data_IF_970370632940
#
_entry.id   IF_970370632940
#
_cell.length_a   1.000
_cell.length_b   1.000
_cell.length_c   1.000
_cell.angle_alpha   90.00
_cell.angle_beta   90.00
_cell.angle_gamma   90.00
#
_symmetry.space_group_name_H-M   'P 1'
#
loop_
_entity.id
_entity.type
_entity.pdbx_description
1 polymer ?
#
# COMPACT_ATOMS: atom_id res chain seq x y z
N UNK A 1 1.81 -21.17 8.76
CA UNK A 1 2.01 -21.19 7.27
C UNK A 1 1.68 -20.00 7.03
N UNK A 2 2.96 -19.68 5.75
CA UNK A 2 3.68 -18.81 4.97
C UNK A 2 2.37 -18.37 4.09
N UNK A 3 1.01 -18.84 3.73
CA UNK A 3 0.04 -17.36 2.85
C UNK A 3 -0.39 -16.85 4.03
N UNK A 4 -0.64 -17.21 5.07
CA UNK A 4 -1.56 -16.29 6.04
C UNK A 4 -0.43 -15.00 6.61
N UNK A 5 1.28 -15.53 6.46
CA UNK A 5 1.91 -14.32 6.35
C UNK A 5 1.83 -13.11 4.95
N UNK A 6 2.03 -14.03 4.24
CA UNK A 6 2.40 -12.81 2.87
C UNK A 6 1.08 -12.35 2.30
N UNK A 7 -0.40 -12.86 2.65
CA UNK A 7 -1.72 -12.09 2.32
C UNK A 7 -1.92 -11.03 2.71
N UNK A 8 -2.06 -9.88 1.52
CA UNK A 8 -2.31 -8.58 1.49
C UNK A 8 -0.74 -7.70 1.10
N UNK A 9 0.51 -8.49 1.08
CA UNK A 9 1.59 -8.27 0.52
C UNK A 9 2.74 -8.53 -0.26
N UNK A 10 2.45 -9.92 -0.64
CA UNK A 10 3.09 -10.72 -1.27
C UNK A 10 2.23 -11.21 -2.73
N UNK A 11 2.14 -11.34 -4.09
CA UNK A 11 1.81 -12.16 -5.21
C UNK A 11 1.87 -13.23 -5.16
N UNK A 12 1.01 -14.15 -5.49
CA UNK A 12 1.15 -15.56 -5.31
C UNK A 12 2.35 -16.50 -6.66
N UNK A 13 2.63 -15.52 -7.40
CA UNK A 13 4.02 -15.84 -7.98
C UNK A 13 5.21 -15.38 -6.91
N UNK A 14 5.42 -14.59 -6.01
CA UNK A 14 6.55 -14.29 -5.63
C UNK A 14 6.32 -15.13 -4.59
N UNK A 15 5.39 -15.68 -3.65
CA UNK A 15 5.23 -16.34 -2.85
C UNK A 15 5.85 -17.98 -3.32
N UNK A 16 5.16 -18.28 -4.68
CA UNK A 16 5.51 -19.64 -5.55
C UNK A 16 6.79 -19.60 -5.53
N UNK A 17 7.87 -18.64 -5.79
CA UNK A 17 9.10 -18.49 -5.93
C UNK A 17 9.98 -19.01 -4.48
N UNK A 18 8.95 -18.13 -3.47
CA UNK A 18 10.03 -18.29 -2.64
C UNK A 18 10.15 -19.87 -1.54
N UNK A 19 8.83 -20.57 -2.28
CA UNK A 19 8.46 -21.90 -1.72
C UNK A 19 9.28 -22.81 -2.23
N UNK A 20 9.48 -22.65 -3.29
CA UNK A 20 9.78 -23.49 -4.50
C UNK A 20 8.53 -24.05 -5.49
N UNK A 21 7.29 -23.54 -5.28
CA UNK A 21 5.91 -23.95 -5.81
C UNK A 21 5.77 -23.00 -6.85
N UNK A 22 4.51 -23.47 -7.93
CA UNK A 22 4.22 -22.47 -8.81
C UNK A 22 2.66 -21.89 -8.25
N UNK A 23 3.08 -20.39 -9.25
CA UNK A 23 1.92 -19.38 -8.21
C UNK A 23 0.35 -20.08 -8.06
N UNK A 24 -0.14 -21.13 -9.07
CA UNK A 24 -1.24 -21.64 -9.48
C UNK A 24 -1.34 -22.43 -8.22
N UNK A 25 -0.31 -23.48 -8.09
CA UNK A 25 -0.40 -24.13 -6.68
C UNK A 25 -0.90 -23.35 -5.39
N UNK A 26 -0.18 -22.07 -5.51
CA UNK A 26 -0.12 -21.24 -3.88
C UNK A 26 -1.97 -21.09 -3.85
N UNK A 27 -2.25 -20.23 -5.27
CA UNK A 27 -3.90 -19.82 -5.37
C UNK A 27 -4.51 -20.88 -5.13
N UNK A 28 -4.58 -22.02 -5.59
CA UNK A 28 -5.48 -23.31 -5.49
C UNK A 28 -4.71 -23.62 -3.85
N UNK A 29 -4.30 -23.32 -3.29
CA UNK A 29 -4.15 -23.81 -1.51
C UNK A 29 -4.44 -22.58 -0.92
N UNK A 30 -4.50 -21.35 -1.08
CA UNK A 30 -5.22 -20.33 -0.60
C UNK A 30 -6.41 -20.31 -0.85
N UNK A 31 -7.28 -20.59 -2.03
CA UNK A 31 -8.50 -20.70 -1.96
C UNK A 31 -9.19 -21.86 -1.01
N UNK A 32 -8.56 -23.02 -0.83
CA UNK A 32 -8.74 -24.32 -0.24
C UNK A 32 -8.89 -23.64 1.44
N UNK A 33 -8.27 -22.39 1.72
CA UNK A 33 -8.08 -22.15 3.11
C UNK A 33 -8.89 -20.23 3.37
N UNK A 34 -9.68 -20.74 2.01
CA UNK A 34 -10.41 -19.26 2.39
C UNK A 34 -9.39 -17.83 2.33
N UNK A 35 -8.19 -18.03 2.23
CA UNK A 35 -7.50 -16.79 3.00
C UNK A 35 -7.09 -15.73 1.14
N UNK A 36 -7.82 -14.67 1.02
CA UNK A 36 -7.48 -13.51 0.41
C UNK A 36 -6.31 -12.83 -0.27
N UNK A 37 -5.78 -13.06 -0.98
CA UNK A 37 -4.93 -12.87 -1.44
C UNK A 37 -4.40 -11.32 -2.42
N UNK A 38 -5.76 -11.02 -2.18
CA UNK A 38 -5.66 -9.55 -2.66
C UNK A 38 -4.32 -8.52 -1.55
N UNK A 39 -3.65 -7.66 -2.53
CA UNK A 39 -2.95 -7.04 -1.66
C UNK A 39 -3.90 -5.56 -1.37
N UNK A 40 -3.18 -4.91 -0.44
CA UNK A 40 -3.67 -4.08 0.51
C UNK A 40 -2.19 -3.07 1.21
N UNK A 41 -3.08 -1.32 1.39
CA UNK A 41 -2.29 -0.74 1.61
C UNK A 41 -1.13 -0.30 0.68
N UNK A 42 -0.29 -0.38 1.22
CA UNK A 42 1.19 -0.16 0.06
C UNK A 42 1.35 -1.00 -0.87
N UNK A 43 1.03 -1.97 -0.73
CA UNK A 43 1.20 -2.65 -1.62
C UNK A 43 0.26 -3.45 -2.77
N UNK A 44 -1.01 -2.43 -2.48
CA UNK A 44 -2.05 -2.40 -3.64
C UNK A 44 -1.81 -2.33 -4.38
N UNK A 45 -2.45 -2.60 -6.00
CA UNK A 45 -1.66 -1.94 -7.27
C UNK A 45 -2.17 -0.52 -7.78
N UNK A 46 -2.87 0.21 -6.80
CA UNK A 46 -3.03 1.30 -7.00
C UNK A 46 -2.53 2.18 -6.32
N UNK A 47 -1.53 2.15 -5.40
CA UNK A 47 -1.08 2.26 -4.46
C UNK A 47 0.36 3.75 -4.82
N UNK A 48 0.38 4.50 -5.06
CA UNK A 48 1.57 5.35 -5.76
C UNK A 48 1.96 6.01 -4.69
N UNK A 49 1.83 6.05 -2.95
CA UNK A 49 3.20 6.35 -2.53
C UNK A 49 2.69 5.65 -1.21
N UNK A 50 3.82 5.79 -0.18
CA UNK A 50 3.38 4.74 0.76
C UNK A 50 2.90 5.83 2.17
N UNK A 51 1.87 4.93 2.65
CA UNK A 51 1.23 5.84 3.80
C UNK A 51 1.87 6.21 4.71
N UNK A 52 3.16 5.92 5.35
CA UNK A 52 3.90 6.57 5.66
C UNK A 52 4.23 7.89 5.39
N UNK A 53 4.58 8.45 3.98
CA UNK A 53 4.66 9.73 3.38
C UNK A 53 3.36 10.68 2.92
N UNK A 54 2.42 9.71 3.07
CA UNK A 54 0.98 10.33 3.27
C UNK A 54 0.61 11.05 4.17
N UNK A 55 0.73 10.39 5.71
CA UNK A 55 0.92 10.67 6.92
C UNK A 55 1.98 11.97 7.54
N UNK A 56 2.80 11.64 6.85
CA UNK A 56 3.76 13.16 7.14
C UNK A 56 3.46 14.32 6.60
N UNK A 57 3.04 14.28 5.07
CA UNK A 57 2.25 15.48 4.00
C UNK A 57 1.03 15.69 5.28
N UNK A 58 0.37 15.03 5.91
CA UNK A 58 -0.83 15.60 6.71
C UNK A 58 -0.13 15.96 7.70
N UNK A 59 0.75 15.33 8.98
CA UNK A 59 1.34 16.06 9.96
C UNK A 59 1.99 17.63 9.74
N UNK A 60 2.62 17.45 8.65
CA UNK A 60 3.43 18.57 8.47
C UNK A 60 2.72 19.83 7.76
N UNK A 61 1.48 19.65 7.40
CA UNK A 61 0.23 20.13 7.00
C UNK A 61 -0.30 20.95 8.47
N UNK A 62 -0.65 20.03 9.13
CA UNK A 62 -1.30 20.57 10.55
C UNK A 62 0.16 21.15 11.23
N UNK A 63 1.36 21.06 11.25
CA UNK A 63 2.29 21.75 11.72
C UNK A 63 2.28 23.08 10.99
N UNK A 64 1.64 23.50 9.99
CA UNK A 64 1.46 24.92 9.40
C UNK A 64 2.47 25.22 8.32
N UNK A 65 3.35 23.78 7.93
CA UNK A 65 4.20 23.71 6.91
C UNK A 65 3.69 24.45 5.58
N UNK A 66 3.77 24.90 4.22
CA UNK A 66 3.19 25.69 3.05
C UNK A 66 3.10 24.33 2.26
N UNK A 67 2.24 24.17 1.60
CA UNK A 67 2.10 22.73 0.87
C UNK A 67 2.87 22.75 -0.21
N UNK A 68 3.42 23.83 -0.62
CA UNK A 68 4.37 23.59 -1.63
C UNK A 68 5.42 23.00 -0.81
N UNK A 69 5.93 23.56 -0.25
CA UNK A 69 7.33 22.79 0.64
C UNK A 69 6.94 22.15 1.16
N UNK A 70 6.10 21.09 2.02
CA UNK A 70 5.74 19.60 1.52
C UNK A 70 5.68 18.85 0.17
N UNK A 71 5.71 19.67 -0.84
CA UNK A 71 5.34 19.02 -1.86
C UNK A 71 6.61 19.32 -2.57
N UNK A 72 7.78 19.93 -2.52
CA UNK A 72 9.26 19.79 -2.45
C UNK A 72 9.64 18.98 -1.83
N UNK A 73 9.85 18.44 -0.69
CA UNK A 73 10.12 17.66 0.38
C UNK A 73 9.90 16.33 0.39
N UNK A 74 8.49 15.99 -0.53
CA UNK A 74 8.08 14.66 -0.66
C UNK A 74 8.14 14.08 -1.71
N UNK A 75 8.46 15.19 -2.47
CA UNK A 75 9.28 14.74 -4.27
C UNK A 75 7.43 14.33 -4.98
N UNK A 76 6.01 14.81 -4.14
CA UNK A 76 5.31 14.83 -4.60
C UNK A 76 4.33 15.97 -5.57
N UNK A 77 3.78 15.74 -6.80
CA UNK A 77 2.77 17.24 -7.03
C UNK A 77 1.94 17.56 -6.27
N UNK A 78 1.67 19.10 -6.19
CA UNK A 78 1.29 19.47 -5.25
C UNK A 78 -0.43 19.28 -5.51
N UNK A 79 -0.89 18.48 -6.43
CA UNK A 79 -2.48 18.24 -6.88
C UNK A 79 -2.41 17.06 -5.92
N UNK A 80 -1.42 15.92 -5.65
CA UNK A 80 -1.63 15.12 -5.03
C UNK A 80 -1.23 15.55 -2.92
N UNK A 81 -0.70 16.47 -3.44
CA UNK A 81 -0.48 17.00 -1.31
C UNK A 81 -1.96 17.03 -1.33
N UNK A 82 -2.48 18.08 -2.05
CA UNK A 82 -4.08 18.73 -2.01
C UNK A 82 -4.90 17.74 -2.01
N UNK A 83 -4.84 16.56 -2.37
CA UNK A 83 -5.85 15.51 -2.18
C UNK A 83 -5.81 14.41 -1.22
N UNK A 84 -4.27 14.59 -0.40
CA UNK A 84 -3.68 13.63 0.40
C UNK A 84 -4.55 14.69 2.40
N UNK A 85 -4.12 16.22 1.81
CA UNK A 85 -4.33 16.93 3.11
C UNK A 85 -6.01 17.14 3.28
N UNK A 86 -6.33 17.40 2.17
CA UNK A 86 -7.75 17.80 2.62
C UNK A 86 -8.79 16.55 2.36
N UNK A 87 -7.81 15.24 2.48
CA UNK A 87 -8.83 14.07 2.62
C UNK A 87 -10.05 13.61 1.62
N UNK A 88 -10.10 14.32 0.48
CA UNK A 88 -10.44 13.66 -1.03
C UNK A 88 -10.31 12.42 -1.10
N UNK A 89 -8.97 11.93 -0.55
CA UNK A 89 -8.81 10.54 -0.82
C UNK A 89 -8.72 9.92 0.31
N UNK A 90 -9.78 8.91 1.17
CA UNK A 90 -9.30 8.44 1.99
C UNK A 90 -8.59 7.17 2.21
N UNK A 91 -7.43 7.05 2.92
CA UNK A 91 -6.79 5.67 3.12
C UNK A 91 -7.95 5.05 4.31
N UNK A 92 -8.25 4.07 3.72
CA UNK A 92 -8.90 3.17 4.07
C UNK A 92 -7.73 2.31 5.49
N UNK A 93 -7.84 3.17 7.01
CA UNK A 93 -7.39 2.11 7.91
C UNK A 93 -7.73 0.55 8.09
N UNK A 94 -6.09 -0.11 7.77
CA UNK A 94 -6.08 -1.53 7.80
C UNK A 94 -6.53 -2.27 8.62
#
# INVERSE_FOLDING_TARGET
>A
MILRQCAGTMTVESIGRLIGRTGSAVRTKARQLRICMILKGDFHPSAKYRQGDIELARQLHRCGVPRREIAEKLEMPLGMINQYVYFERRVYEV
#
